data_IF_108861584159
#
_entry.id   IF_108861584159
#
_cell.length_a   1.000
_cell.length_b   1.000
_cell.length_c   1.000
_cell.angle_alpha   90.00
_cell.angle_beta   90.00
_cell.angle_gamma   90.00
#
_symmetry.space_group_name_H-M   'P 1'
#
loop_
_entity.id
_entity.type
_entity.pdbx_description
1 polymer ?
#
# COMPACT_ATOMS: atom_id res chain seq x y z
N UNK A 1 -11.31 5.74 0.36
CA UNK A 1 -10.26 4.92 0.65
C UNK A 1 -8.90 5.28 0.80
N UNK A 2 -8.01 5.06 1.46
CA UNK A 2 -6.71 4.93 1.61
C UNK A 2 -6.41 3.86 1.11
N UNK A 3 -5.52 3.64 0.04
CA UNK A 3 -4.70 2.54 -0.18
C UNK A 3 -3.55 2.65 -0.01
N UNK A 4 -3.30 1.72 0.59
CA UNK A 4 -1.77 1.12 1.48
C UNK A 4 -0.98 0.54 0.21
N UNK A 5 0.32 1.02 0.01
CA UNK A 5 1.50 0.64 -0.35
C UNK A 5 2.11 0.09 0.61
N UNK A 6 3.48 -0.99 0.16
CA UNK A 6 4.14 -1.69 1.17
C UNK A 6 4.79 -1.10 2.38
N UNK A 7 5.74 0.07 1.63
CA UNK A 7 6.79 0.82 2.70
C UNK A 7 6.08 1.52 3.67
N UNK A 8 4.39 1.95 3.50
CA UNK A 8 3.66 2.37 4.70
C UNK A 8 3.22 1.60 5.44
N UNK A 9 2.77 0.38 4.98
CA UNK A 9 2.58 -0.70 6.36
C UNK A 9 3.57 -0.89 7.10
N UNK A 10 5.03 -1.43 6.26
CA UNK A 10 5.99 -1.72 7.48
C UNK A 10 6.46 -0.64 8.02
N UNK A 11 6.14 0.81 7.40
CA UNK A 11 6.39 1.67 8.77
C UNK A 11 5.51 1.68 9.51
N UNK A 12 4.12 1.34 9.37
CA UNK A 12 3.04 1.22 10.63
C UNK A 12 3.27 0.21 11.58
N UNK A 13 4.04 -0.76 11.33
CA UNK A 13 4.31 -1.61 11.55
C UNK A 13 5.81 -1.66 13.02
N UNK A 14 6.81 -1.02 11.86
CA UNK A 14 8.06 -0.61 12.24
C UNK A 14 8.18 0.33 13.21
N UNK A 15 8.20 0.13 14.73
CA UNK A 15 8.46 1.63 15.78
C UNK A 15 9.73 2.32 15.15
N UNK A 16 10.72 1.83 14.88
CA UNK A 16 12.16 2.56 14.68
C UNK A 16 12.12 3.66 12.74
N UNK A 17 10.91 3.31 12.41
CA UNK A 17 10.68 3.98 11.20
C UNK A 17 10.52 5.48 11.47
N UNK A 18 11.17 6.22 10.85
CA UNK A 18 10.93 7.33 10.67
C UNK A 18 9.49 8.14 10.65
N UNK A 19 9.09 7.39 9.16
CA UNK A 19 7.41 7.75 9.35
C UNK A 19 6.35 7.15 10.52
N UNK A 20 7.11 6.01 10.76
CA UNK A 20 6.13 4.97 11.90
C UNK A 20 5.16 6.32 12.88
N UNK A 21 5.49 7.42 13.49
CA UNK A 21 4.53 7.98 14.37
C UNK A 21 3.58 8.75 13.34
N UNK A 22 3.61 9.46 12.15
CA UNK A 22 2.75 9.80 11.07
C UNK A 22 1.77 9.18 10.73
N UNK A 23 2.20 7.47 10.09
CA UNK A 23 1.44 6.84 9.81
C UNK A 23 0.51 5.96 10.70
N UNK A 24 1.18 6.02 11.77
CA UNK A 24 0.53 5.74 12.80
C UNK A 24 -1.05 6.47 13.54
N UNK A 25 -0.47 7.49 13.26
CA UNK A 25 -1.60 8.61 13.96
C UNK A 25 -2.76 8.96 12.73
N UNK A 26 -2.05 8.61 11.26
CA UNK A 26 -3.06 8.57 10.54
C UNK A 26 -3.60 7.08 10.16
N UNK A 27 -3.65 6.39 10.80
CA UNK A 27 -4.23 5.02 10.60
C UNK A 27 -4.99 4.68 11.77
N UNK A 28 -4.38 5.34 13.03
CA UNK A 28 -5.59 5.05 14.09
C UNK A 28 -6.85 5.94 13.96
N UNK A 29 -6.70 7.01 13.49
CA UNK A 29 -7.44 7.87 13.36
C UNK A 29 -8.81 7.59 12.49
N UNK A 30 -8.68 6.52 11.34
CA UNK A 30 -9.57 5.96 11.33
C UNK A 30 -9.16 4.20 10.40
N UNK A 31 -9.16 3.42 10.74
CA UNK A 31 -8.63 2.45 11.00
C UNK A 31 -9.66 1.70 9.25
N UNK A 32 -10.51 2.48 9.75
CA UNK A 32 -11.57 1.36 8.50
C UNK A 32 -11.59 2.19 6.81
N UNK A 33 -10.84 3.06 6.71
CA UNK A 33 -11.21 3.67 5.56
C UNK A 33 -9.90 3.14 4.70
N UNK A 34 -8.89 2.28 5.68
CA UNK A 34 -7.52 1.66 5.21
C UNK A 34 -7.86 0.93 4.24
N UNK A 35 -7.19 0.65 3.21
CA UNK A 35 -7.24 -0.50 2.24
C UNK A 35 -5.92 -1.25 1.74
N UNK A 36 -5.79 -2.26 2.37
CA UNK A 36 -4.01 -3.34 1.44
C UNK A 36 -4.78 -4.16 0.08
N UNK A 37 -4.17 -3.80 -0.63
CA UNK A 37 -3.91 -4.38 -1.72
C UNK A 37 -3.55 -5.90 -1.58
N UNK A 38 -4.06 -7.30 -2.54
CA UNK A 38 -3.51 -8.30 -1.84
C UNK A 38 -1.86 -8.02 -2.10
N UNK A 39 -1.48 -7.79 -3.11
CA UNK A 39 0.14 -8.00 -3.97
C UNK A 39 0.96 -7.63 -3.07
N UNK A 40 0.51 -6.60 -1.81
CA UNK A 40 1.46 -5.87 -1.10
C UNK A 40 1.49 -7.08 0.41
N UNK A 41 0.88 -7.80 0.83
CA UNK A 41 0.78 -8.97 1.29
C UNK A 41 2.07 -9.63 1.84
N UNK A 42 2.56 -10.64 0.73
CA UNK A 42 3.56 -11.18 0.67
C UNK A 42 4.79 -10.36 1.27
N UNK A 43 5.07 -9.33 0.22
CA UNK A 43 6.00 -8.06 0.51
C UNK A 43 5.79 -7.69 1.86
N UNK A 44 5.10 -7.37 2.35
CA UNK A 44 5.39 -6.77 3.82
C UNK A 44 5.56 -7.70 5.15
N UNK A 45 4.87 -8.83 4.82
CA UNK A 45 5.64 -10.42 5.60
C UNK A 45 7.10 -10.41 5.21
N UNK A 46 7.22 -10.35 4.31
CA UNK A 46 8.87 -11.14 4.33
C UNK A 46 9.48 -9.87 4.79
N UNK A 47 9.20 -7.91 4.39
CA UNK A 47 9.78 -7.09 4.64
C UNK A 47 9.97 -7.20 6.35
N UNK A 48 8.54 -7.43 7.10
CA UNK A 48 9.03 -7.39 8.03
C UNK A 48 9.20 -8.26 9.24
N UNK A 49 9.36 -9.52 8.92
CA UNK A 49 10.55 -10.53 9.27
C UNK A 49 11.65 -10.43 9.19
N UNK A 50 12.28 -9.71 8.07
CA UNK A 50 13.40 -9.46 7.51
C UNK A 50 13.99 -8.37 8.65
N UNK A 51 13.29 -7.13 8.75
CA UNK A 51 13.93 -5.75 9.28
C UNK A 51 13.19 -5.69 10.61
N UNK A 52 11.83 -6.13 10.93
CA UNK A 52 11.90 -6.21 12.23
C UNK A 52 11.85 -7.21 13.38
N UNK A 53 10.97 -8.27 12.85
CA UNK A 53 11.06 -9.29 14.06
C UNK A 53 10.30 -10.47 13.37
N UNK A 54 10.62 -11.76 14.05
CA UNK A 54 9.83 -12.37 13.35
C UNK A 54 8.24 -12.77 14.55
N UNK A 55 7.95 -12.21 15.58
CA UNK A 55 7.24 -12.44 16.15
C UNK A 55 6.71 -10.94 15.83
N UNK A 56 6.59 -10.08 15.37
CA UNK A 56 6.05 -8.58 14.64
C UNK A 56 5.91 -9.38 13.26
N UNK A 57 6.24 -10.59 12.38
CA UNK A 57 5.60 -10.76 11.36
C UNK A 57 4.69 -12.04 11.82
N UNK A 58 4.55 -12.83 12.79
CA UNK A 58 3.85 -13.76 13.18
C UNK A 58 2.16 -12.81 13.61
N UNK A 59 2.52 -11.54 14.07
CA UNK A 59 1.46 -11.05 14.65
C UNK A 59 0.81 -10.12 13.25
N UNK A 60 1.02 -9.73 12.28
CA UNK A 60 0.74 -9.51 10.98
C UNK A 60 -0.20 -10.39 10.12
N UNK A 61 0.49 -11.96 10.40
CA UNK A 61 -0.24 -12.74 9.53
C UNK A 61 -1.56 -13.13 10.34
N UNK A 62 -1.24 -12.45 12.08
CA UNK A 62 -2.67 -13.23 12.77
C UNK A 62 -3.68 -12.16 12.83
N UNK A 63 -2.79 -10.81 12.68
CA UNK A 63 -4.06 -9.76 11.84
C UNK A 63 -4.50 -9.78 10.86
N UNK A 64 -4.06 -10.32 9.86
CA UNK A 64 -4.78 -10.40 8.77
C UNK A 64 -5.56 -11.64 8.78
N UNK A 65 -5.33 -12.75 9.28
CA UNK A 65 -6.48 -13.85 9.52
C UNK A 65 -7.80 -13.30 10.74
N UNK A 66 -7.74 -12.90 10.90
CA UNK A 66 -8.74 -11.81 12.24
C UNK A 66 -9.10 -10.96 11.41
N UNK A 67 -9.04 -10.70 10.31
CA UNK A 67 -10.02 -9.61 9.66
C UNK A 67 -9.13 -8.28 10.24
N UNK A 68 -8.09 -7.75 10.71
CA UNK A 68 -7.94 -6.67 11.25
C UNK A 68 -7.88 -5.36 10.77
N UNK A 69 -7.38 -5.53 9.34
CA UNK A 69 -7.21 -5.26 8.31
C UNK A 69 -7.92 -5.35 6.91
N UNK A 70 -8.30 -4.37 6.33
CA UNK A 70 -9.29 -4.40 5.58
C UNK A 70 -8.24 -4.87 4.40
N UNK A 71 -8.73 -6.00 3.30
CA UNK A 71 -7.88 -6.47 2.37
C UNK A 71 -8.38 -6.65 1.09
N UNK A 72 -8.20 -5.79 -0.19
CA UNK A 72 -8.81 -5.35 -1.48
C UNK A 72 -7.99 -6.84 -2.08
N UNK A 73 -8.87 -7.92 -2.05
CA UNK A 73 -8.18 -9.48 -2.73
C UNK A 73 -8.20 -9.21 -4.47
N UNK A 74 -9.49 -8.23 -5.08
CA UNK A 74 -9.13 -7.63 -6.45
C UNK A 74 -9.96 -8.66 -7.30
N UNK A 75 -9.21 -8.44 -8.27
CA UNK A 75 -9.95 -9.73 -9.58
C UNK A 75 -8.94 -9.53 -10.38
N UNK A 76 -9.78 -10.56 -11.62
CA UNK A 76 -8.75 -9.97 -13.33
C UNK A 76 -8.21 -9.10 -13.34
N UNK A 77 -9.38 -8.30 -13.46
CA UNK A 77 -9.59 -7.07 -14.56
C UNK A 77 -8.39 -5.37 -13.30
N UNK A 78 -8.16 -5.94 -12.29
CA UNK A 78 -6.83 -5.58 -11.76
C UNK A 78 -5.38 -5.73 -12.31
N UNK A 79 -5.44 -6.90 -12.81
CA UNK A 79 -3.97 -7.26 -13.44
C UNK A 79 -4.20 -6.91 -15.17
N UNK A 80 -5.43 -7.26 -15.86
CA UNK A 80 -5.07 -6.14 -17.28
C UNK A 80 -4.93 -4.66 -16.62
N UNK A 81 -5.26 -3.68 -15.96
CA UNK A 81 -5.40 -2.41 -15.42
C UNK A 81 -4.20 -2.03 -14.88
N UNK A 82 -2.80 -3.13 -14.11
CA UNK A 82 -1.93 -2.90 -13.87
C UNK A 82 -1.09 -3.05 -15.08
N UNK A 83 -1.16 -4.08 -15.97
CA UNK A 83 -0.28 -4.07 -17.39
C UNK A 83 -0.58 -3.08 -18.35
N UNK A 84 -1.78 -2.37 -18.32
CA UNK A 84 -1.98 -0.98 -19.47
C UNK A 84 -1.31 0.04 -18.49
N UNK A 85 -1.16 0.30 -16.96
CA UNK A 85 -0.23 1.12 -16.19
C UNK A 85 1.58 0.95 -16.99
N UNK A 86 1.49 -0.32 -16.32
CA UNK A 86 2.77 -0.43 -16.34
C UNK A 86 3.26 -0.10 -18.19
N UNK A 87 2.63 -0.85 -19.28
CA UNK A 87 2.83 0.01 -20.73
C UNK A 87 2.91 1.26 -20.84
N UNK A 88 1.90 1.84 -20.28
CA UNK A 88 2.08 3.69 -20.35
C UNK A 88 3.17 4.49 -19.76
N UNK A 89 3.95 3.64 -19.04
CA UNK A 89 5.22 4.01 -18.34
C UNK A 89 6.03 2.94 -18.26
N UNK A 90 6.46 2.88 -19.60
CA UNK A 90 7.71 1.93 -19.30
C UNK A 90 9.64 2.42 -19.02
N UNK A 91 9.33 3.78 -18.70
CA UNK A 91 10.37 3.89 -18.49
C UNK A 91 10.70 4.09 -16.09
N UNK A 92 9.70 4.37 -16.19
CA UNK A 92 9.46 3.82 -14.62
C UNK A 92 9.33 2.31 -13.90
N UNK A 93 9.83 1.18 -14.85
CA UNK A 93 10.02 0.08 -14.43
C UNK A 93 9.48 -0.02 -13.30
N UNK A 94 7.84 0.10 -13.12
CA UNK A 94 7.12 -0.23 -12.23
C UNK A 94 7.06 -1.85 -11.98
N UNK A 95 6.91 -2.31 -11.17
CA UNK A 95 7.35 -3.78 -10.76
C UNK A 95 5.42 -4.51 -10.33
N UNK A 96 5.34 -5.32 -10.46
CA UNK A 96 3.62 -5.68 -10.05
C UNK A 96 2.90 -5.47 -9.28
N UNK A 97 3.89 -5.02 -7.80
CA UNK A 97 2.96 -4.70 -6.79
C UNK A 97 2.89 -3.04 -6.95
N UNK A 98 3.38 -2.16 -6.96
CA UNK A 98 3.60 -1.16 -7.17
C UNK A 98 2.27 -0.71 -8.88
N UNK A 99 1.85 -1.29 -10.00
CA UNK A 99 1.01 -1.30 -10.88
C UNK A 99 -0.03 -1.83 -10.42
N UNK A 100 -0.67 -2.33 -9.34
CA UNK A 100 -1.65 -3.58 -8.32
C UNK A 100 -1.75 -2.40 -7.40
N UNK A 101 -1.24 -1.90 -6.84
CA UNK A 101 -1.14 -0.62 -5.96
C UNK A 101 -1.92 0.10 -6.33
N UNK A 102 -2.14 0.77 -7.51
CA UNK A 102 -2.41 2.05 -8.31
C UNK A 102 -3.93 1.32 -9.12
N UNK A 103 -3.51 0.55 -9.72
CA UNK A 103 -5.01 -0.06 -10.12
C UNK A 103 -6.16 -0.32 -8.80
N UNK A 104 -5.70 -0.39 -8.09
CA UNK A 104 -6.48 -1.06 -6.88
C UNK A 104 -7.09 0.74 -6.33
N UNK A 105 -6.15 1.42 -6.69
CA UNK A 105 -6.84 2.75 -6.37
C UNK A 105 -7.96 3.32 -7.05
N UNK A 106 -7.52 3.08 -8.35
CA UNK A 106 -8.67 3.64 -9.26
C UNK A 106 -9.81 2.85 -9.44
N UNK A 107 -9.78 1.48 -9.18
CA UNK A 107 -10.85 0.87 -9.37
C UNK A 107 -12.32 1.42 -7.92
N UNK A 108 -11.40 1.92 -6.28
CA UNK A 108 -11.73 2.27 -5.46
C UNK A 108 -12.12 3.70 -4.83
N UNK A 109 -11.50 4.38 -6.34
CA UNK A 109 -11.80 5.81 -6.14
C UNK A 109 -11.18 6.34 -5.18
N UNK A 110 -9.96 5.68 -4.67
CA UNK A 110 -9.32 5.98 -3.60
C UNK A 110 -8.54 7.76 -3.51
N UNK A 111 -9.30 8.20 -2.14
CA UNK A 111 -9.00 9.69 -1.94
C UNK A 111 -7.58 10.12 -2.08
N UNK A 112 -6.90 9.32 -1.37
CA UNK A 112 -5.05 8.88 -1.05
C UNK A 112 -4.51 7.79 -1.17
N UNK A 113 -3.12 7.97 -1.57
CA UNK A 113 -2.55 6.72 -1.20
C UNK A 113 -1.30 6.34 -0.60
N UNK A 114 -1.53 5.78 0.60
CA UNK A 114 -0.24 6.28 1.49
C UNK A 114 0.87 5.45 0.80
N UNK A 115 2.10 6.05 0.71
CA UNK A 115 3.46 5.46 -0.06
C UNK A 115 4.19 6.46 0.49
N UNK A 116 5.22 5.46 0.81
CA UNK A 116 6.79 5.96 1.24
C UNK A 116 7.43 6.40 -0.09
N UNK A 117 7.04 5.44 -1.43
CA UNK A 117 7.75 5.68 -2.49
C UNK A 117 7.23 6.87 -3.44
N UNK A 118 7.63 7.77 -3.52
CA UNK A 118 7.26 9.24 -4.31
C UNK A 118 7.90 8.96 -5.68
N UNK A 119 8.71 8.28 -5.93
CA UNK A 119 9.33 7.99 -7.41
C UNK A 119 8.54 7.58 -8.48
N UNK A 120 7.75 6.82 -8.20
CA UNK A 120 6.65 5.71 -9.20
C UNK A 120 5.15 6.60 -8.82
N UNK A 121 4.78 6.55 -7.55
CA UNK A 121 3.06 7.27 -7.45
C UNK A 121 3.42 8.32 -7.71
N UNK A 122 4.23 9.75 -7.79
CA UNK A 122 3.96 10.93 -8.10
C UNK A 122 4.26 11.29 -9.83
N UNK A 123 4.81 10.30 -10.52
CA UNK A 123 5.24 10.16 -11.80
C UNK A 123 3.86 9.82 -12.61
N UNK A 124 3.23 9.22 -12.22
CA UNK A 124 1.88 8.16 -12.69
C UNK A 124 0.62 9.23 -12.45
N UNK A 125 0.02 9.69 -13.56
CA UNK A 125 -1.35 10.66 -13.51
C UNK A 125 -2.84 9.12 -13.25
N UNK A 126 -2.90 9.17 -11.82
CA UNK A 126 -3.71 8.55 -11.55
C UNK A 126 -5.00 9.14 -11.74
N UNK A 127 -6.41 8.95 -12.08
CA UNK A 127 -7.65 9.33 -12.13
C UNK A 127 -8.48 9.88 -10.72
N UNK A 128 -9.05 10.84 -10.47
CA UNK A 128 -9.51 11.35 -8.99
C UNK A 128 -7.72 12.22 -8.15
N UNK A 129 -6.46 12.15 -8.98
CA UNK A 129 -5.88 12.33 -8.44
C UNK A 129 -5.87 12.22 -6.73
N UNK A 130 -5.54 11.06 -6.22
CA UNK A 130 -5.67 10.83 -4.88
C UNK A 130 -4.27 11.57 -4.32
N UNK A 131 -4.28 12.01 -3.13
CA UNK A 131 -3.23 13.05 -2.30
C UNK A 131 -2.05 11.35 -2.14
N UNK A 132 -1.07 11.49 -2.06
CA UNK A 132 0.35 10.65 -1.61
C UNK A 132 0.32 10.80 0.15
N UNK A 133 0.20 9.95 0.93
CA UNK A 133 0.17 10.22 2.12
C UNK A 133 1.49 9.57 2.63
N UNK A 134 2.11 10.05 3.72
CA UNK A 134 2.33 11.22 4.60
C UNK A 134 2.34 12.82 3.82
N UNK A 135 3.36 12.49 2.57
CA UNK A 135 3.57 13.30 1.95
C UNK A 135 2.52 14.71 1.59
N UNK A 136 1.41 14.39 1.44
CA UNK A 136 0.63 15.56 0.99
C UNK A 136 -0.59 15.69 2.53
N UNK A 137 0.39 15.79 3.06
CA UNK A 137 -0.36 16.17 4.51
C UNK A 137 -1.29 17.76 4.69
#
# INVERSE_FOLDING_TARGET
MIVADTGAIVALIDRSDRHHHVLRTLYDGDPASWLLPWAILPEVDYLVGAHVSARAQEAFVADLAEGAFNVAWGDEADLDEAQRLSALYPKLRMGLVDAVVMATAIRVKATAIATLDLRHFAAVTIPARPKLLPRDL
#
